data_IF_045586591914
#
_entry.id   IF_045586591914
#
_cell.length_a   1.000
_cell.length_b   1.000
_cell.length_c   1.000
_cell.angle_alpha   90.00
_cell.angle_beta   90.00
_cell.angle_gamma   90.00
#
_symmetry.space_group_name_H-M   'P 1'
#
loop_
_entity.id
_entity.type
_entity.pdbx_description
1 polymer ?
#
# COMPACT_ATOMS: atom_id res chain seq x y z
N UNK A 1 -53.92 -17.43 51.60
CA UNK A 1 -55.45 -16.31 50.25
C UNK A 1 -54.40 -17.05 49.29
N UNK A 2 -54.51 -17.50 48.20
CA UNK A 2 -55.58 -16.81 46.39
C UNK A 2 -54.97 -15.52 46.34
N UNK A 3 -54.63 -15.93 44.59
CA UNK A 3 -54.98 -17.26 43.80
C UNK A 3 -54.72 -16.58 42.20
N UNK A 4 -54.36 -17.93 41.73
CA UNK A 4 -54.49 -18.14 40.22
C UNK A 4 -54.06 -17.43 38.85
N UNK A 5 -53.37 -17.46 37.83
CA UNK A 5 -53.61 -18.20 36.54
C UNK A 5 -52.07 -18.71 36.18
N UNK A 6 -52.00 -19.86 35.17
CA UNK A 6 -52.43 -20.79 34.55
C UNK A 6 -52.34 -19.83 33.21
N UNK A 7 -52.64 -20.45 31.95
CA UNK A 7 -52.44 -21.94 31.22
C UNK A 7 -51.27 -21.85 29.45
N UNK A 8 -50.07 -22.66 29.63
CA UNK A 8 -49.97 -23.34 29.13
C UNK A 8 -50.11 -23.72 27.36
N UNK A 9 -49.19 -24.17 26.46
CA UNK A 9 -49.35 -25.11 25.59
C UNK A 9 -47.80 -24.64 24.94
N UNK A 10 -47.26 -25.60 24.81
CA UNK A 10 -47.32 -27.19 23.64
C UNK A 10 -47.46 -26.91 22.74
N UNK A 11 -47.32 -28.04 21.55
CA UNK A 11 -45.62 -28.83 21.42
C UNK A 11 -45.72 -29.47 20.27
N UNK A 12 -44.58 -29.56 19.51
CA UNK A 12 -44.22 -30.70 18.81
C UNK A 12 -42.94 -30.96 18.60
N UNK A 13 -42.70 -32.27 18.65
CA UNK A 13 -41.48 -32.67 17.63
C UNK A 13 -42.26 -33.67 17.10
N UNK A 14 -41.00 -34.11 15.78
CA UNK A 14 -41.19 -35.66 15.49
C UNK A 14 -40.01 -35.84 14.62
N UNK A 15 -39.36 -36.74 14.50
CA UNK A 15 -38.97 -37.86 13.48
C UNK A 15 -37.87 -37.40 12.60
N UNK A 16 -37.09 -38.19 12.76
CA UNK A 16 -36.14 -38.92 11.51
C UNK A 16 -36.74 -39.64 10.75
N UNK A 17 -36.72 -39.55 8.90
CA UNK A 17 -36.85 -41.10 8.44
C UNK A 17 -35.50 -41.05 7.46
N UNK A 18 -35.15 -42.16 6.98
CA UNK A 18 -33.80 -42.16 6.01
C UNK A 18 -34.79 -42.80 4.53
N UNK A 19 -34.69 -42.28 3.34
CA UNK A 19 -34.86 -42.63 2.33
C UNK A 19 -33.89 -42.41 1.15
N UNK A 20 -33.09 -43.38 0.16
CA UNK A 20 -32.82 -43.79 -0.48
C UNK A 20 -32.46 -42.49 -1.43
N UNK A 21 -30.74 -42.77 -1.83
CA UNK A 21 -30.10 -42.33 -2.82
C UNK A 21 -30.83 -43.30 -3.90
N UNK A 22 -31.36 -42.55 -5.32
CA UNK A 22 -31.62 -43.20 -6.39
C UNK A 22 -30.78 -41.87 -7.33
N UNK A 23 -29.50 -42.81 -7.96
CA UNK A 23 -28.44 -42.53 -8.73
C UNK A 23 -29.47 -43.08 -9.92
N UNK A 24 -29.88 -42.39 -11.13
CA UNK A 24 -30.20 -43.06 -12.20
C UNK A 24 -29.08 -42.04 -12.62
N UNK A 25 -28.24 -42.65 -13.69
CA UNK A 25 -26.81 -41.93 -14.01
C UNK A 25 -27.34 -41.65 -15.67
N UNK A 26 -27.55 -40.21 -15.84
CA UNK A 26 -27.77 -39.80 -17.41
C UNK A 26 -26.27 -39.69 -18.07
N UNK A 27 -25.81 -40.34 -18.95
CA UNK A 27 -24.43 -39.97 -19.46
C UNK A 27 -24.38 -38.36 -19.77
N UNK A 28 -25.34 -37.67 -20.52
CA UNK A 28 -25.35 -35.95 -20.23
C UNK A 28 -24.87 -35.68 -19.36
N UNK A 29 -25.81 -35.77 -17.96
CA UNK A 29 -25.42 -35.18 -17.12
C UNK A 29 -24.11 -35.81 -16.44
N UNK A 30 -23.36 -36.72 -16.57
CA UNK A 30 -22.18 -36.94 -16.65
C UNK A 30 -21.41 -35.99 -17.34
N UNK A 31 -21.43 -35.59 -18.58
CA UNK A 31 -20.42 -34.80 -19.80
C UNK A 31 -20.65 -33.63 -19.18
N UNK A 32 -21.89 -32.93 -18.75
CA UNK A 32 -22.40 -31.39 -18.61
C UNK A 32 -21.85 -31.41 -17.22
N UNK A 33 -21.15 -31.74 -16.42
CA UNK A 33 -20.38 -31.35 -15.34
C UNK A 33 -19.25 -31.47 -15.47
N UNK A 34 -18.77 -33.06 -16.02
CA UNK A 34 -17.33 -33.05 -16.83
C UNK A 34 -16.95 -31.33 -17.54
N UNK A 35 -17.59 -30.95 -18.35
CA UNK A 35 -17.47 -29.84 -19.22
C UNK A 35 -17.76 -28.24 -17.99
N UNK A 36 -18.47 -28.42 -16.94
CA UNK A 36 -17.81 -27.37 -16.24
C UNK A 36 -17.26 -27.26 -15.14
N UNK A 37 -16.89 -28.55 -15.16
CA UNK A 37 -15.35 -28.41 -14.21
C UNK A 37 -13.95 -28.18 -15.19
N UNK A 38 -14.11 -28.41 -16.77
CA UNK A 38 -13.47 -28.35 -17.48
C UNK A 38 -13.76 -27.37 -18.68
N UNK A 39 -14.28 -26.39 -18.51
CA UNK A 39 -14.38 -24.87 -19.24
C UNK A 39 -14.57 -23.72 -18.30
N UNK A 40 -13.71 -23.23 -16.91
CA UNK A 40 -13.48 -21.91 -16.88
C UNK A 40 -11.76 -21.81 -17.19
N UNK A 41 -11.86 -21.89 -18.62
CA UNK A 41 -10.34 -21.38 -19.09
C UNK A 41 -10.26 -19.74 -19.44
N UNK A 42 -9.92 -19.00 -18.74
CA UNK A 42 -9.86 -17.57 -19.04
C UNK A 42 -9.96 -16.26 -17.54
N UNK A 43 -9.62 -16.21 -16.64
CA UNK A 43 -9.62 -15.95 -16.15
C UNK A 43 -8.67 -14.90 -15.27
N UNK A 44 -8.45 -13.17 -14.91
CA UNK A 44 -7.01 -13.13 -14.91
C UNK A 44 -6.70 -13.36 -13.08
N UNK A 45 -7.60 -14.03 -12.50
CA UNK A 45 -7.08 -14.40 -10.99
C UNK A 45 -5.79 -15.08 -10.63
N UNK A 46 -5.21 -14.81 -11.00
CA UNK A 46 -3.76 -15.43 -10.99
C UNK A 46 -2.81 -15.40 -9.36
N UNK A 47 -2.16 -16.03 -8.57
CA UNK A 47 -1.35 -15.64 -7.22
C UNK A 47 -1.26 -14.56 -7.42
N UNK A 48 -1.55 -13.47 -6.29
CA UNK A 48 -0.75 -12.26 -7.01
C UNK A 48 0.67 -12.07 -6.30
N UNK A 49 0.94 -10.99 -6.53
CA UNK A 49 2.26 -10.54 -5.96
C UNK A 49 2.58 -10.26 -4.68
N UNK A 50 3.74 -10.20 -3.64
CA UNK A 50 3.47 -8.72 -2.73
C UNK A 50 5.17 -8.52 -2.53
N UNK A 51 5.36 -7.01 -2.80
CA UNK A 51 6.75 -6.18 -3.00
C UNK A 51 7.26 -6.09 -1.78
N UNK A 52 8.51 -6.12 -1.22
CA UNK A 52 9.15 -5.54 -0.59
C UNK A 52 10.42 -4.99 -0.40
N UNK A 53 10.83 -3.85 0.11
CA UNK A 53 11.94 -2.97 -0.38
C UNK A 53 12.96 -3.50 0.82
N UNK A 54 14.23 -3.63 -0.10
CA UNK A 54 15.44 -4.01 0.62
C UNK A 54 16.07 -2.64 0.96
N UNK A 55 17.53 -2.59 1.86
CA UNK A 55 17.91 -1.74 2.03
C UNK A 55 19.29 -1.49 1.85
N UNK A 56 19.80 -2.45 0.80
CA UNK A 56 21.94 -2.65 1.26
C UNK A 56 22.27 -1.58 0.14
N UNK A 57 23.53 -1.21 1.59
CA UNK A 57 24.86 -0.24 0.80
C UNK A 57 25.22 -0.90 -0.38
N UNK A 58 25.20 -1.97 -0.79
CA UNK A 58 25.92 -2.71 -2.47
C UNK A 58 24.82 -2.55 -3.07
N UNK A 59 23.62 -2.33 -3.42
CA UNK A 59 22.70 -2.61 -4.11
C UNK A 59 21.04 -2.93 -3.74
N UNK A 60 20.24 -1.82 -3.51
CA UNK A 60 19.09 -1.52 -3.32
C UNK A 60 18.70 -2.86 -4.45
N UNK A 61 17.48 -3.51 -3.42
CA UNK A 61 16.66 -4.60 -4.75
C UNK A 61 15.13 -4.44 -4.05
N UNK A 62 14.29 -4.89 -4.81
CA UNK A 62 13.03 -5.36 -4.23
C UNK A 62 12.83 -6.61 -4.23
N UNK A 63 12.59 -7.14 -3.60
CA UNK A 63 11.92 -8.52 -3.01
C UNK A 63 10.90 -8.35 -3.39
N UNK A 64 10.72 -9.75 -3.90
CA UNK A 64 9.43 -10.38 -4.95
C UNK A 64 8.79 -11.57 -3.82
N UNK A 65 7.48 -11.51 -3.73
CA UNK A 65 6.58 -12.97 -3.04
C UNK A 65 5.75 -13.26 -3.87
N UNK A 66 5.71 -14.00 -4.34
CA UNK A 66 4.10 -14.80 -4.94
C UNK A 66 3.30 -15.31 -3.68
N UNK A 67 1.69 -14.82 -3.48
CA UNK A 67 0.72 -15.02 -2.77
C UNK A 67 0.13 -15.98 -3.40
N UNK A 68 -0.58 -16.96 -2.44
CA UNK A 68 -1.27 -18.12 -2.78
C UNK A 68 -2.88 -17.53 -2.82
N UNK A 69 -3.76 -18.29 -3.10
CA UNK A 69 -4.97 -17.96 -2.54
C UNK A 69 -5.28 -17.65 -0.94
N UNK A 70 -4.50 -18.77 -0.60
CA UNK A 70 -4.76 -18.71 0.62
C UNK A 70 -3.75 -17.74 1.74
N UNK A 71 -3.39 -16.88 1.09
CA UNK A 71 -2.44 -15.92 1.58
C UNK A 71 -1.04 -16.04 1.74
N UNK A 72 -0.74 -17.79 1.78
CA UNK A 72 1.06 -17.53 1.86
C UNK A 72 2.11 -16.98 0.78
N UNK A 73 2.95 -16.57 1.51
CA UNK A 73 4.06 -16.10 0.76
C UNK A 73 5.33 -17.02 0.29
N UNK A 74 5.29 -17.13 -0.64
CA UNK A 74 6.61 -17.31 -1.61
C UNK A 74 7.87 -16.76 -1.97
N UNK A 75 9.65 -16.57 -1.50
CA UNK A 75 9.83 -15.82 -1.91
C UNK A 75 9.92 -16.60 -3.84
N UNK A 76 9.63 -15.14 -4.36
CA UNK A 76 10.20 -15.41 -5.98
C UNK A 76 11.50 -14.66 -6.79
N UNK A 77 12.42 -14.63 -5.25
CA UNK A 77 13.63 -13.64 -5.96
C UNK A 77 13.72 -12.20 -5.47
N UNK A 78 14.60 -11.49 -6.47
CA UNK A 78 14.81 -10.13 -6.55
C UNK A 78 15.17 -9.58 -7.34
N UNK A 79 14.74 -8.35 -7.81
CA UNK A 79 15.14 -7.44 -8.72
C UNK A 79 15.82 -5.98 -8.49
N UNK A 80 16.94 -6.18 -8.83
CA UNK A 80 17.74 -4.73 -8.35
C UNK A 80 17.22 -3.38 -9.01
N UNK A 81 17.52 -2.68 -7.86
CA UNK A 81 16.94 -0.86 -8.42
C UNK A 81 17.81 0.05 -9.34
N UNK A 82 19.38 -0.26 -9.47
CA UNK A 82 19.97 0.28 -9.89
C UNK A 82 20.28 0.98 -8.87
N UNK A 83 20.59 1.68 -7.71
CA UNK A 83 20.76 2.42 -6.57
C UNK A 83 20.85 1.94 -5.72
N UNK A 84 21.31 2.57 -4.50
CA UNK A 84 21.96 1.93 -3.20
C UNK A 84 20.64 2.27 -2.27
N UNK A 85 20.61 1.21 -0.67
CA UNK A 85 20.20 1.84 0.12
C UNK A 85 21.22 2.28 1.31
N UNK A 86 21.10 2.53 2.89
CA UNK A 86 21.44 2.99 3.85
C UNK A 86 22.21 1.69 4.53
N UNK A 87 22.03 0.94 4.41
CA UNK A 87 22.32 -0.22 5.35
C UNK A 87 22.03 -0.44 6.50
N UNK A 88 20.91 1.01 7.17
CA UNK A 88 19.60 1.02 8.19
C UNK A 88 18.55 1.09 8.13
N UNK A 89 17.90 0.76 9.00
CA UNK A 89 16.02 1.00 9.15
C UNK A 89 16.17 2.41 8.55
N UNK A 90 14.95 2.74 7.82
CA UNK A 90 14.88 3.73 7.16
C UNK A 90 14.07 4.75 8.38
N UNK A 91 13.03 3.93 9.14
CA UNK A 91 11.95 4.32 10.12
C UNK A 91 10.84 4.80 9.34
N UNK A 92 10.14 4.34 8.50
CA UNK A 92 9.40 4.70 7.67
C UNK A 92 8.51 3.61 7.00
N UNK A 93 7.35 4.03 6.14
CA UNK A 93 6.37 3.99 5.63
C UNK A 93 6.56 4.19 4.23
N UNK A 94 5.81 3.58 2.91
CA UNK A 94 5.96 3.61 1.80
C UNK A 94 7.08 4.02 1.03
N UNK A 95 8.19 2.97 1.86
CA UNK A 95 9.26 2.98 0.93
C UNK A 95 9.29 2.08 -0.73
N UNK A 96 8.56 1.63 -1.02
CA UNK A 96 8.13 0.90 -2.10
C UNK A 96 6.37 1.02 -2.22
N UNK A 97 5.74 1.20 -3.44
CA UNK A 97 4.43 1.18 -3.93
C UNK A 97 3.64 1.02 -5.24
N UNK A 98 3.02 0.60 -5.23
CA UNK A 98 2.12 0.51 -6.97
C UNK A 98 1.30 1.32 -7.67
N UNK A 99 1.59 1.46 -8.56
CA UNK A 99 0.28 1.95 -9.34
C UNK A 99 -1.35 1.87 -8.85
N UNK A 100 -2.32 2.51 -9.17
CA UNK A 100 -3.69 2.35 -8.78
C UNK A 100 -3.69 1.18 -9.92
N UNK A 101 -3.75 1.41 -10.93
CA UNK A 101 -3.44 -0.03 -11.98
C UNK A 101 -2.60 -1.24 -12.15
N UNK A 102 -1.95 -1.34 -11.40
CA UNK A 102 -1.02 -2.15 -10.60
C UNK A 102 0.25 -2.32 -11.93
N UNK A 103 0.11 -1.61 -12.78
CA UNK A 103 1.23 -1.61 -13.78
C UNK A 103 2.68 -1.17 -13.83
N UNK A 104 2.94 -0.03 -13.03
CA UNK A 104 3.68 0.46 -11.90
C UNK A 104 4.29 -0.01 -10.43
N UNK A 105 5.27 -0.01 -10.40
CA UNK A 105 6.06 -0.06 -8.84
C UNK A 105 7.40 0.95 -8.59
N UNK A 106 7.16 1.57 -7.94
CA UNK A 106 8.04 2.91 -7.28
C UNK A 106 8.22 2.41 -5.54
N UNK A 107 10.23 3.21 -6.19
CA UNK A 107 10.96 2.32 -4.86
C UNK A 107 12.00 3.18 -4.68
N UNK A 108 12.02 3.71 -3.35
CA UNK A 108 13.16 4.36 -3.10
C UNK A 108 14.83 4.04 -2.75
N UNK A 109 15.67 4.63 -3.31
CA UNK A 109 17.57 4.02 -3.59
C UNK A 109 17.67 4.91 -1.94
N UNK A 110 17.77 5.06 -0.50
CA UNK A 110 17.54 5.69 0.30
C UNK A 110 19.48 6.38 0.54
N UNK A 111 20.70 5.55 0.13
CA UNK A 111 21.57 5.72 -0.32
C UNK A 111 22.46 6.41 -1.53
N UNK A 112 21.51 6.43 -2.51
CA UNK A 112 21.99 7.46 -4.07
C UNK A 112 21.39 7.93 -4.36
N UNK A 113 19.93 8.79 -3.09
CA UNK A 113 19.37 9.98 -3.50
C UNK A 113 17.94 9.85 -4.46
N UNK A 114 17.52 8.52 -5.14
CA UNK A 114 17.11 8.83 -5.83
C UNK A 114 15.58 7.93 -5.49
N UNK A 115 14.99 7.55 -6.83
CA UNK A 115 13.85 7.10 -7.08
C UNK A 115 14.32 5.83 -8.16
N UNK A 116 13.85 4.70 -8.06
CA UNK A 116 13.62 3.64 -9.24
C UNK A 116 12.38 3.26 -9.42
N UNK A 117 11.55 3.36 -10.83
CA UNK A 117 10.41 2.95 -11.46
C UNK A 117 10.58 1.72 -12.05
N UNK A 118 9.92 0.27 -11.97
CA UNK A 118 9.56 -0.34 -12.42
C UNK A 118 8.20 -0.69 -13.22
N UNK A 119 8.31 -2.24 -14.64
CA UNK A 119 6.96 -1.99 -15.20
C UNK A 119 6.80 -3.44 -14.37
N UNK A 120 5.51 -3.30 -14.19
CA UNK A 120 4.82 -4.50 -13.67
C UNK A 120 4.62 -5.20 -14.79
N UNK A 121 4.18 -6.72 -15.25
CA UNK A 121 3.44 -7.66 -16.44
C UNK A 121 3.90 -8.75 -16.11
N UNK A 122 3.51 -9.70 -17.07
CA UNK A 122 3.13 -11.21 -16.80
C UNK A 122 4.84 -11.81 -16.54
N UNK A 123 5.34 -10.97 -17.31
CA UNK A 123 6.66 -11.93 -16.63
C UNK A 123 7.81 -11.40 -15.41
N UNK A 124 6.90 -10.44 -14.92
CA UNK A 124 7.54 -9.81 -13.57
C UNK A 124 8.20 -8.42 -13.34
N UNK A 125 8.77 -8.26 -12.82
CA UNK A 125 8.96 -6.75 -12.80
C UNK A 125 10.38 -6.64 -13.87
N UNK A 126 10.22 -5.11 -14.71
CA UNK A 126 11.41 -5.05 -15.45
C UNK A 126 11.98 -3.76 -14.83
N UNK A 127 13.49 -3.39 -14.59
CA UNK A 127 13.24 -1.90 -14.40
C UNK A 127 13.17 -0.45 -15.48
N UNK A 128 12.47 0.34 -15.46
CA UNK A 128 12.31 1.34 -16.24
C UNK A 128 12.84 2.54 -16.53
N UNK A 129 13.35 3.30 -15.15
CA UNK A 129 13.71 4.36 -15.51
C UNK A 129 14.21 4.23 -13.61
N UNK A 130 15.27 5.39 -13.45
CA UNK A 130 15.85 5.71 -12.06
C UNK A 130 16.05 7.36 -12.16
N UNK A 131 15.70 8.17 -10.94
CA UNK A 131 15.19 9.86 -11.48
C UNK A 131 15.72 10.31 -10.06
N UNK A 132 16.77 10.95 -9.98
CA UNK A 132 16.43 12.08 -8.46
C UNK A 132 15.54 12.21 -7.83
N UNK A 133 15.58 11.84 -6.46
CA UNK A 133 14.31 12.11 -6.10
C UNK A 133 14.00 13.59 -5.51
N UNK A 134 14.61 14.54 -5.84
CA UNK A 134 14.45 16.02 -5.49
C UNK A 134 15.00 16.45 -4.35
N UNK A 135 15.91 15.38 -3.36
CA UNK A 135 15.91 16.17 -2.10
C UNK A 135 17.75 14.80 -1.68
N UNK A 136 17.23 14.36 -0.40
CA UNK A 136 18.21 13.72 -0.26
C UNK A 136 17.58 12.74 1.04
N UNK A 137 18.24 11.44 1.03
CA UNK A 137 17.37 10.45 1.99
C UNK A 137 16.16 10.20 1.34
N UNK A 138 15.89 9.86 0.32
CA UNK A 138 14.25 9.37 0.21
C UNK A 138 13.84 8.36 1.08
N UNK A 139 12.63 8.47 2.00
CA UNK A 139 12.36 7.30 2.90
C UNK A 139 11.01 6.74 2.81
N UNK A 140 10.27 7.32 1.65
CA UNK A 140 8.73 7.08 1.27
C UNK A 140 8.44 7.83 0.29
N UNK A 141 7.34 7.59 -0.64
CA UNK A 141 6.72 7.78 -1.43
C UNK A 141 5.20 7.51 -1.90
N UNK A 142 4.18 7.88 -2.76
CA UNK A 142 3.00 7.95 -2.82
C UNK A 142 3.00 7.89 -4.44
N UNK A 143 1.70 7.24 -4.79
CA UNK A 143 1.52 7.41 -6.87
C UNK A 143 0.04 7.87 -5.94
N UNK A 144 -0.85 8.59 -7.20
CA UNK A 144 -2.20 8.70 -7.27
C UNK A 144 -2.18 9.41 -8.86
N UNK A 145 -2.89 8.32 -9.67
CA UNK A 145 -2.80 8.19 -10.76
C UNK A 145 -1.79 8.71 -12.00
N UNK A 146 -1.20 9.54 -12.48
CA UNK A 146 0.07 10.25 -12.81
C UNK A 146 0.96 11.08 -11.93
N UNK A 147 0.79 11.25 -10.49
CA UNK A 147 1.42 11.87 -9.78
C UNK A 147 2.22 11.11 -8.38
N UNK A 148 3.39 11.24 -8.78
CA UNK A 148 4.13 10.69 -7.59
C UNK A 148 4.78 11.47 -6.53
N UNK A 149 4.94 11.51 -5.33
CA UNK A 149 5.43 12.39 -4.54
C UNK A 149 6.62 11.63 -3.70
N UNK A 150 7.62 12.23 -3.38
CA UNK A 150 8.61 11.76 -2.79
C UNK A 150 9.02 12.52 -1.25
N UNK A 151 9.03 11.58 -0.15
CA UNK A 151 9.55 12.00 0.97
C UNK A 151 10.94 12.01 1.36
N UNK A 152 11.53 13.26 1.32
CA UNK A 152 13.25 13.11 1.21
C UNK A 152 13.44 13.33 3.21
N UNK A 153 14.03 12.57 3.73
CA UNK A 153 14.34 13.10 5.08
C UNK A 153 15.33 13.27 5.45
N UNK A 154 16.60 13.88 4.42
CA UNK A 154 17.89 14.64 4.59
C UNK A 154 17.89 16.10 4.43
N UNK A 155 19.09 16.66 5.60
CA UNK A 155 18.84 18.21 5.97
C UNK A 155 17.71 18.44 6.61
N UNK A 156 16.43 19.13 5.87
CA UNK A 156 15.59 19.75 7.01
C UNK A 156 14.19 18.92 6.46
N UNK A 157 14.98 18.02 5.24
CA UNK A 157 13.78 17.08 4.48
C UNK A 157 13.01 18.12 3.37
N UNK A 158 11.90 17.40 2.70
CA UNK A 158 10.93 17.59 1.63
C UNK A 158 10.31 16.63 1.13
N UNK A 159 8.73 17.46 0.67
CA UNK A 159 8.30 16.54 -0.17
C UNK A 159 9.13 17.29 -1.81
N UNK A 160 8.93 16.16 -2.49
CA UNK A 160 9.04 16.69 -4.21
C UNK A 160 8.17 15.97 -5.10
N UNK A 161 7.80 16.37 -5.50
CA UNK A 161 6.20 15.75 -6.63
C UNK A 161 7.14 15.92 -7.88
N UNK A 162 6.38 14.82 -8.74
CA UNK A 162 6.76 14.37 -10.34
C UNK A 162 5.42 13.74 -11.03
N UNK A 163 5.71 14.23 -12.40
CA UNK A 163 4.65 13.64 -13.21
C UNK A 163 5.56 12.14 -13.45
N UNK A 164 4.19 11.47 -14.15
CA UNK A 164 4.80 9.92 -14.30
C UNK A 164 4.29 9.28 -15.77
N UNK A 165 5.14 9.45 -16.91
CA UNK A 165 5.22 9.18 -17.91
C UNK A 165 4.73 7.77 -18.32
N UNK A 166 4.26 7.61 -19.54
CA UNK A 166 3.63 5.99 -19.96
C UNK A 166 5.21 4.99 -19.98
N UNK A 167 5.92 6.09 -20.25
CA UNK A 167 7.27 4.91 -19.70
C UNK A 167 8.02 4.89 -18.95
N UNK A 168 7.59 4.96 -17.81
CA UNK A 168 7.90 5.33 -16.36
C UNK A 168 8.96 6.50 -16.36
N UNK A 169 9.04 7.18 -16.75
CA UNK A 169 9.37 8.43 -16.57
C UNK A 169 9.40 9.30 -15.54
N UNK A 170 10.01 10.11 -14.95
CA UNK A 170 9.45 10.81 -13.86
C UNK A 170 10.27 12.18 -13.90
N UNK A 171 9.11 13.23 -14.24
CA UNK A 171 9.65 14.50 -14.98
C UNK A 171 9.16 15.71 -13.46
N UNK A 172 10.01 16.88 -13.14
CA UNK A 172 9.80 17.49 -11.59
C UNK A 172 8.63 17.82 -12.00
N UNK A 173 7.66 17.95 -11.03
CA UNK A 173 6.43 19.03 -10.70
C UNK A 173 6.88 20.66 -10.76
N UNK A 174 7.04 21.82 -11.29
CA UNK A 174 7.22 22.98 -10.99
C UNK A 174 6.73 23.45 -9.71
N UNK A 175 7.67 23.77 -8.59
CA UNK A 175 6.96 24.46 -7.64
C UNK A 175 6.21 23.38 -6.37
N UNK A 176 6.84 22.04 -6.95
CA UNK A 176 6.30 21.27 -6.23
C UNK A 176 7.14 20.52 -4.90
N UNK A 177 8.18 21.29 -5.10
CA UNK A 177 9.43 20.40 -3.57
C UNK A 177 9.07 21.56 -2.73
N UNK A 178 8.41 21.40 -1.74
CA UNK A 178 7.64 21.72 -0.40
C UNK A 178 8.50 21.52 0.93
N UNK A 179 9.02 22.59 1.59
CA UNK A 179 9.14 22.01 3.11
C UNK A 179 8.50 21.38 3.86
N UNK A 180 9.43 20.41 5.02
CA UNK A 180 8.40 19.71 6.17
C UNK A 180 8.41 21.10 7.18
N UNK A 181 7.50 20.91 8.12
CA UNK A 181 7.36 22.06 9.44
C UNK A 181 8.59 22.57 9.74
N UNK A 182 9.92 21.97 9.84
CA UNK A 182 11.02 22.61 10.12
C UNK A 182 12.19 21.38 9.87
N UNK A 183 13.40 21.70 10.92
CA UNK A 183 14.07 20.72 10.58
C UNK A 183 14.20 19.76 11.60
N UNK A 184 15.17 18.75 11.11
CA UNK A 184 15.00 17.22 12.03
C UNK A 184 13.85 16.97 12.54
N UNK A 185 12.57 17.26 12.23
CA UNK A 185 11.55 16.52 12.35
C UNK A 185 11.31 15.08 12.32
N UNK A 186 12.21 14.04 12.16
CA UNK A 186 11.68 12.91 11.88
C UNK A 186 10.80 12.71 10.85
N UNK A 187 10.72 13.17 9.90
CA UNK A 187 9.85 12.31 8.78
C UNK A 187 9.28 10.93 8.83
N UNK A 188 8.25 10.36 8.64
CA UNK A 188 8.12 8.51 8.47
C UNK A 188 7.24 8.12 7.51
N UNK A 189 6.16 9.51 6.93
CA UNK A 189 5.12 8.68 5.85
C UNK A 189 4.79 9.99 5.16
N UNK A 190 4.49 9.93 4.05
CA UNK A 190 3.99 10.50 2.81
C UNK A 190 2.70 9.71 2.39
N UNK A 191 1.72 10.22 1.98
CA UNK A 191 0.60 10.01 1.93
C UNK A 191 -0.34 10.89 0.99
N UNK A 192 -0.85 10.23 -0.21
CA UNK A 192 -2.34 11.43 -0.87
C UNK A 192 -3.69 10.76 -0.16
N UNK A 193 -4.38 12.19 0.07
CA UNK A 193 -5.64 11.35 0.06
C UNK A 193 -6.27 10.78 -0.73
N UNK A 194 -7.79 10.19 -0.45
CA UNK A 194 -8.19 9.12 -1.42
C UNK A 194 -8.67 9.94 -2.51
N UNK A 195 -9.09 11.55 -2.56
CA UNK A 195 -9.23 11.77 -3.94
C UNK A 195 -7.87 12.85 -4.61
N UNK A 196 -6.96 12.55 -4.16
CA UNK A 196 -5.54 13.21 -4.77
C UNK A 196 -5.35 14.42 -4.38
N UNK A 197 -6.11 15.51 -3.25
CA UNK A 197 -6.81 16.78 -3.52
C UNK A 197 -5.53 16.97 -2.49
N UNK A 198 -5.18 16.48 -1.08
CA UNK A 198 -4.30 16.50 -0.57
C UNK A 198 -3.09 15.20 0.14
N UNK A 199 -2.02 15.82 0.13
CA UNK A 199 -0.51 15.03 0.90
C UNK A 199 -0.70 15.08 2.40
N UNK A 200 -0.09 14.18 2.93
CA UNK A 200 -0.37 13.95 4.42
C UNK A 200 1.05 13.56 4.82
N UNK A 201 2.17 14.20 5.62
CA UNK A 201 3.31 13.85 6.48
C UNK A 201 3.05 13.85 7.85
N UNK A 202 3.73 12.43 8.27
CA UNK A 202 3.50 12.37 9.82
C UNK A 202 5.27 12.61 10.31
N UNK A 203 5.13 13.40 11.06
CA UNK A 203 6.70 13.56 11.93
C UNK A 203 6.90 13.54 13.54
N UNK A 204 7.40 12.68 13.86
CA UNK A 204 7.66 11.67 14.54
C UNK A 204 8.48 12.55 15.83
N UNK A 205 9.17 13.74 15.38
CA UNK A 205 10.00 14.20 16.51
C UNK A 205 9.13 15.53 17.13
N UNK A 206 8.60 16.07 15.84
CA UNK A 206 7.44 17.43 16.60
C UNK A 206 6.09 16.97 17.02
N UNK A 207 5.90 16.06 16.46
CA UNK A 207 4.34 15.25 16.89
C UNK A 207 3.25 15.66 15.97
N UNK A 208 3.55 16.35 14.78
CA UNK A 208 2.46 17.11 13.68
C UNK A 208 2.53 16.40 12.74
N UNK A 209 1.25 16.32 11.92
CA UNK A 209 1.01 16.05 10.44
C UNK A 209 0.90 17.33 10.05
N UNK A 210 2.15 17.20 8.80
CA UNK A 210 1.84 18.26 7.42
C UNK A 210 1.07 17.77 6.54
N UNK A 211 0.00 19.21 5.81
CA UNK A 211 -0.34 18.59 5.19
C UNK A 211 -0.70 19.55 3.54
N UNK A 212 -0.28 19.26 2.92
CA UNK A 212 -0.67 20.13 1.57
C UNK A 212 -1.43 19.88 1.10
N UNK A 213 -1.83 21.42 0.31
CA UNK A 213 -2.50 20.93 -0.83
C UNK A 213 -2.54 20.80 -2.15
N UNK A 214 -3.16 19.53 -3.16
CA UNK A 214 -2.25 19.68 -4.37
C UNK A 214 -3.69 19.76 -5.28
N UNK A 215 -2.83 20.82 -6.50
CA UNK A 215 -3.91 20.96 -7.51
C UNK A 215 -4.10 20.71 -8.39
N UNK A 216 -5.30 20.41 -9.66
CA UNK A 216 -4.90 19.54 -10.58
C UNK A 216 -4.45 19.68 -11.74
N UNK A 217 -3.40 19.66 -11.35
CA UNK A 217 -1.68 19.74 -12.32
C UNK A 217 -0.75 19.10 -11.44
N UNK A 218 -1.54 18.37 -10.31
CA UNK A 218 -0.46 17.72 -9.56
C UNK A 218 0.31 18.63 -8.36
N UNK A 219 -0.08 20.02 -8.36
CA UNK A 219 0.96 20.85 -7.42
C UNK A 219 0.56 20.97 -6.23
N UNK A 220 1.58 20.66 -5.63
CA UNK A 220 1.49 20.26 -4.08
C UNK A 220 2.02 21.83 -3.21
N UNK A 221 1.65 22.60 -2.25
CA UNK A 221 1.59 23.74 -1.91
C UNK A 221 1.22 23.65 -0.39
N UNK A 222 2.21 24.45 1.06
CA UNK A 222 1.85 23.92 2.28
C UNK A 222 3.30 24.07 2.67
N UNK A 223 3.07 23.72 3.55
CA UNK A 223 2.34 22.24 4.89
C UNK A 223 1.34 23.67 5.48
N UNK A 224 0.21 23.18 5.59
CA UNK A 224 -0.64 23.64 7.02
C UNK A 224 -0.18 22.64 7.76
N UNK A 225 0.17 22.76 9.14
CA UNK A 225 0.73 21.48 10.13
C UNK A 225 -0.67 21.84 11.08
N UNK A 226 -0.42 20.54 12.06
CA UNK A 226 -1.50 20.21 12.92
C UNK A 226 -1.12 19.00 13.64
N UNK A 227 -1.16 19.85 15.19
CA UNK A 227 -1.13 18.29 16.34
C UNK A 227 -1.35 16.79 16.08
N UNK A 228 -1.00 15.74 15.43
CA UNK A 228 -1.38 14.91 15.87
C UNK A 228 -2.35 14.57 17.29
N UNK A 229 -3.00 13.41 16.91
CA UNK A 229 -3.78 12.94 18.65
C UNK A 229 -2.72 12.27 19.25
N UNK A 230 -1.54 11.78 19.26
CA UNK A 230 -1.08 11.23 20.02
C UNK A 230 0.80 11.34 19.99
N UNK A 231 1.44 10.80 20.61
CA UNK A 231 3.17 11.08 20.28
C UNK A 231 3.36 10.23 19.31
N UNK A 232 4.20 10.72 18.83
CA UNK A 232 5.73 9.74 17.61
C UNK A 232 4.47 9.51 16.40
N UNK A 233 3.68 10.02 15.62
CA UNK A 233 2.90 9.69 14.53
C UNK A 233 3.95 8.85 13.63
N UNK A 234 3.65 7.67 13.55
CA UNK A 234 4.59 6.96 12.79
C UNK A 234 4.11 6.44 11.22
N UNK A 235 3.41 5.79 10.71
CA UNK A 235 2.41 5.41 9.70
C UNK A 235 1.28 5.85 10.34
N UNK A 236 0.15 5.76 8.93
CA UNK A 236 -1.26 6.36 8.60
C UNK A 236 -1.88 5.82 7.63
N UNK A 237 -3.26 5.22 7.61
CA UNK A 237 -4.00 5.12 6.37
C UNK A 237 -5.25 6.02 6.48
N UNK A 238 -5.93 6.17 5.64
CA UNK A 238 -7.38 7.07 5.25
C UNK A 238 -8.30 5.48 4.98
N UNK A 239 -9.17 5.76 5.69
CA UNK A 239 -10.47 4.72 5.90
C UNK A 239 -11.57 5.27 5.09
N UNK A 240 -12.90 4.86 4.65
CA UNK A 240 -13.76 4.34 3.77
C UNK A 240 -14.50 6.26 3.80
N UNK A 241 -14.20 7.07 4.87
CA UNK A 241 -15.34 8.19 4.91
C UNK A 241 -13.79 9.61 4.60
N UNK A 242 -12.76 9.04 4.59
CA UNK A 242 -11.29 9.71 4.32
C UNK A 242 -11.46 10.41 5.67
N UNK A 243 -11.99 9.43 6.61
CA UNK A 243 -10.96 9.65 8.09
C UNK A 243 -9.86 9.59 7.77
N UNK A 244 -8.80 9.75 9.12
CA UNK A 244 -7.19 9.73 8.82
C UNK A 244 -7.01 9.09 9.94
N UNK A 245 -6.72 7.99 10.13
CA UNK A 245 -5.71 6.94 11.32
C UNK A 245 -4.43 6.85 11.43
N UNK A 246 -4.24 7.09 12.28
CA UNK A 246 -2.48 7.27 12.59
C UNK A 246 -1.87 6.48 13.62
N UNK A 247 -0.72 6.16 13.44
CA UNK A 247 -0.54 4.76 14.58
C UNK A 247 0.70 5.20 15.13
N UNK A 248 0.77 5.57 16.45
CA UNK A 248 1.40 6.75 17.26
C UNK A 248 2.46 5.85 18.32
N UNK A 249 3.41 6.14 18.75
CA UNK A 249 4.24 5.00 18.81
C UNK A 249 5.37 5.61 19.89
N UNK A 250 4.52 6.60 20.73
CA UNK A 250 5.01 6.78 21.87
C UNK A 250 4.78 6.21 23.05
N UNK A 251 6.03 5.69 23.71
CA UNK A 251 6.44 4.99 25.00
C UNK A 251 6.62 3.24 23.94
N UNK A 252 6.67 3.07 23.18
CA UNK A 252 7.02 1.67 22.29
C UNK A 252 8.16 1.23 22.16
N UNK A 253 8.85 0.66 22.65
CA UNK A 253 10.17 -0.49 22.80
C UNK A 253 11.06 0.38 21.62
N UNK A 254 10.87 0.71 21.04
CA UNK A 254 11.59 0.86 19.40
C UNK A 254 12.06 2.13 18.96
N UNK A 255 11.32 3.22 20.15
CA UNK A 255 11.95 5.13 20.02
C UNK A 255 13.58 5.09 20.62
#
# INVERSE_FOLDING_TARGET
MNSRIAVLALAAAALAACEQNRSLTSPAAALLQAQRDAQVTGDLAGPGAVYTLTNQVAGNAVAVFTRGADGRLTSAGTVATGGTGTGAGLGSQGAVVLSDDGRRLFAVNAGSNDVSVFTVGAAGLSLASRTSSGGTLPISLTVHGNELYVLNAGGSGNISGFTVDNSGGLTPIAGSTQPLSGSNVGPAQVSFSPDGRHLVVTEKTTNLLDVYSVDANGSASGPTTTPSAGGTPFGFAFGHRSDLFVSEAAGSASS
#
